data_IF_207490499510
#
_entry.id   IF_207490499510
#
_cell.length_a   1.000
_cell.length_b   1.000
_cell.length_c   1.000
_cell.angle_alpha   90.00
_cell.angle_beta   90.00
_cell.angle_gamma   90.00
#
_symmetry.space_group_name_H-M   'P 1'
#
loop_
_entity.id
_entity.type
_entity.pdbx_description
1 polymer ?
#
# COMPACT_ATOMS: atom_id res chain seq x y z
N UNK A 1 4.84 9.80 -7.99
CA UNK A 1 5.33 8.47 -8.04
C UNK A 1 4.02 7.61 -8.85
N UNK A 2 4.20 6.82 -9.54
CA UNK A 2 2.20 6.32 -10.18
C UNK A 2 2.40 5.01 -9.56
N UNK A 3 1.22 5.22 -9.16
CA UNK A 3 0.21 3.73 -9.13
C UNK A 3 0.63 2.31 -9.88
N UNK A 4 0.97 1.54 -9.66
CA UNK A 4 1.20 0.34 -10.01
C UNK A 4 -0.52 0.03 -10.85
N UNK A 5 -0.74 -0.21 -12.52
CA UNK A 5 -2.01 -0.35 -12.80
C UNK A 5 -2.54 -1.17 -12.21
N UNK A 6 -3.95 -1.04 -11.89
CA UNK A 6 -5.47 -1.84 -11.74
C UNK A 6 -5.22 -3.25 -12.36
N UNK A 7 -4.62 -4.28 -11.37
CA UNK A 7 -4.86 -5.60 -11.71
C UNK A 7 -5.41 -6.24 -10.61
N UNK A 8 -7.10 -6.75 -10.62
CA UNK A 8 -7.75 -6.80 -9.58
C UNK A 8 -7.73 -8.33 -8.74
N UNK A 9 -7.67 -8.63 -7.78
CA UNK A 9 -8.05 -9.19 -6.76
C UNK A 9 -9.43 -10.22 -6.70
N UNK A 10 -10.17 -9.66 -8.54
CA UNK A 10 -11.52 -10.40 -8.86
C UNK A 10 -12.56 -9.38 -8.29
N UNK A 11 -11.90 -8.17 -8.04
CA UNK A 11 -13.92 -7.44 -7.32
C UNK A 11 -13.30 -6.08 -7.20
N UNK A 12 -13.87 -5.10 -7.93
CA UNK A 12 -13.47 -3.92 -7.54
C UNK A 12 -15.03 -2.56 -7.78
N UNK A 13 -15.25 -3.27 -6.20
CA UNK A 13 -16.80 -2.68 -6.14
C UNK A 13 -16.51 -1.54 -4.91
N UNK A 14 -17.14 -0.16 -5.64
CA UNK A 14 -17.41 0.77 -3.87
C UNK A 14 -17.81 0.03 -2.73
N UNK A 15 -17.27 -0.94 -1.86
CA UNK A 15 -17.66 -1.21 -0.36
C UNK A 15 -15.95 -1.61 -0.05
N UNK A 16 -16.69 -2.07 1.25
CA UNK A 16 -15.71 -2.43 2.48
C UNK A 16 -14.43 -3.30 2.22
N UNK A 17 -15.18 -4.28 1.54
CA UNK A 17 -14.06 -5.07 1.02
C UNK A 17 -12.64 -5.10 0.71
N UNK A 18 -12.50 -3.96 -0.34
CA UNK A 18 -10.86 -3.53 -0.87
C UNK A 18 -10.40 -2.53 0.15
N UNK A 19 -10.76 -2.23 1.38
CA UNK A 19 -10.44 -1.34 2.56
C UNK A 19 -10.26 -3.02 3.73
N UNK A 20 -10.95 -3.53 4.09
CA UNK A 20 -9.97 -4.96 4.69
C UNK A 20 -9.42 -5.63 3.66
N UNK A 21 -8.92 -5.80 2.60
CA UNK A 21 -8.02 -6.09 1.70
C UNK A 21 -6.52 -5.55 1.81
N UNK A 22 -6.98 -4.22 2.11
CA UNK A 22 -5.74 -3.39 2.17
C UNK A 22 -5.03 -3.81 3.57
N UNK A 23 -5.90 -3.70 5.10
CA UNK A 23 -5.38 -4.07 6.04
C UNK A 23 -4.71 -5.30 5.98
N UNK A 24 -5.43 -6.58 5.58
CA UNK A 24 -4.56 -7.89 5.04
C UNK A 24 -3.52 -8.30 4.28
N UNK A 25 -3.55 -7.17 3.87
CA UNK A 25 -1.89 -7.11 2.80
C UNK A 25 -0.90 -6.71 3.78
N UNK A 26 -1.30 -5.31 4.67
CA UNK A 26 -0.22 -4.64 5.23
C UNK A 26 -0.43 -5.62 6.16
N UNK A 27 -0.85 -6.13 7.07
CA UNK A 27 -0.50 -7.33 8.21
C UNK A 27 0.60 -8.18 6.96
N UNK A 28 0.11 -8.79 6.01
CA UNK A 28 1.23 -9.69 5.35
C UNK A 28 2.69 -9.56 5.21
N UNK A 29 2.51 -7.70 5.20
CA UNK A 29 4.23 -7.52 4.69
C UNK A 29 4.51 -7.34 6.09
N UNK A 30 3.87 -6.64 7.14
CA UNK A 30 4.51 -6.37 8.28
C UNK A 30 5.04 -7.86 8.81
N UNK A 31 4.80 -8.97 8.80
CA UNK A 31 4.81 -10.33 9.21
C UNK A 31 6.33 -10.77 8.23
N UNK A 32 5.75 -10.88 7.00
CA UNK A 32 6.93 -10.51 5.95
C UNK A 32 8.34 -9.91 6.15
N UNK A 33 8.47 -8.55 6.81
CA UNK A 33 9.17 -7.95 7.17
C UNK A 33 9.54 -8.09 8.42
N UNK A 34 9.35 -8.33 9.40
CA UNK A 34 9.41 -9.25 10.29
C UNK A 34 10.36 -10.26 10.38
N UNK A 35 10.08 -11.32 9.36
CA UNK A 35 10.56 -12.35 8.88
C UNK A 35 12.13 -12.13 8.17
N UNK A 36 12.22 -11.10 7.59
CA UNK A 36 13.50 -10.85 6.62
C UNK A 36 14.26 -9.97 7.58
N UNK A 37 13.86 -9.62 8.60
CA UNK A 37 14.55 -8.50 9.53
C UNK A 37 15.20 -9.64 10.47
N UNK A 38 14.98 -10.51 10.69
CA UNK A 38 15.13 -11.80 11.41
C UNK A 38 16.41 -12.70 10.84
N UNK A 39 16.34 -12.84 9.74
CA UNK A 39 16.42 -14.09 9.18
C UNK A 39 17.62 -13.33 8.26
N UNK A 40 17.84 -12.17 7.54
CA UNK A 40 18.44 -11.39 6.42
C UNK A 40 18.61 -12.29 5.35
N UNK A 41 17.41 -13.11 5.31
CA UNK A 41 17.74 -14.25 3.81
C UNK A 41 17.16 -13.27 2.49
N UNK A 42 17.59 -14.38 1.37
CA UNK A 42 17.37 -13.76 0.16
C UNK A 42 15.64 -13.86 -0.25
N UNK A 43 15.57 -15.10 0.34
CA UNK A 43 14.13 -15.79 -0.10
C UNK A 43 13.60 -14.72 1.29
N UNK A 44 13.20 -14.95 2.30
CA UNK A 44 12.77 -13.71 3.31
C UNK A 44 12.81 -12.13 2.86
N UNK A 45 13.62 -12.08 1.65
CA UNK A 45 13.26 -10.58 1.59
C UNK A 45 12.76 -10.01 -0.14
N UNK A 46 12.82 -10.93 -0.98
CA UNK A 46 11.53 -11.56 -1.62
C UNK A 46 10.24 -11.76 -1.39
N UNK A 47 10.18 -12.84 -0.53
CA UNK A 47 8.62 -12.51 0.27
C UNK A 47 8.39 -11.28 0.58
N UNK A 48 8.57 -10.44 1.20
CA UNK A 48 8.13 -9.22 1.77
C UNK A 48 8.38 -8.22 0.32
N UNK A 49 8.97 -8.27 -0.46
CA UNK A 49 8.57 -7.32 -1.52
C UNK A 49 7.42 -7.90 -2.73
N UNK A 50 6.84 -8.87 -2.36
CA UNK A 50 5.95 -9.51 -3.37
C UNK A 50 4.79 -9.16 -1.92
N UNK A 51 4.62 -9.06 -0.82
CA UNK A 51 3.76 -8.71 0.00
C UNK A 51 3.73 -7.07 0.11
N UNK A 52 4.86 -6.49 -0.09
CA UNK A 52 4.41 -5.06 -0.77
C UNK A 52 3.92 -4.75 -1.67
N UNK A 53 4.58 -5.31 -2.79
CA UNK A 53 3.30 -5.36 -4.27
C UNK A 53 2.31 -5.37 -3.84
N UNK A 54 1.75 -6.37 -3.07
CA UNK A 54 0.20 -6.68 -2.96
C UNK A 54 -0.36 -5.41 -2.43
N UNK A 55 0.26 -4.78 -1.13
CA UNK A 55 -0.03 -3.82 -0.43
C UNK A 55 -0.40 -2.69 -1.52
N UNK A 56 0.65 -2.15 -2.37
CA UNK A 56 0.14 -1.30 -3.35
C UNK A 56 -1.21 -1.45 -4.61
N UNK A 57 -0.78 -2.79 -5.28
CA UNK A 57 -2.00 -3.17 -5.75
C UNK A 57 -3.21 -2.86 -4.74
N UNK A 58 -3.62 -3.42 -3.73
CA UNK A 58 -5.04 -3.09 -2.67
C UNK A 58 -5.27 -1.16 -2.98
N UNK A 59 -3.94 -0.79 -2.19
CA UNK A 59 -3.95 0.57 -2.94
C UNK A 59 -4.76 1.14 -3.63
N UNK A 60 -4.12 0.83 -5.25
CA UNK A 60 -4.62 1.31 -6.46
C UNK A 60 -5.88 0.71 -6.56
N UNK A 61 -6.19 -0.95 -6.30
CA UNK A 61 -7.64 -1.07 -6.66
C UNK A 61 -8.86 -0.50 -5.64
N UNK A 62 -8.33 0.35 -4.40
CA UNK A 62 -9.09 1.09 -3.49
C UNK A 62 -9.38 2.19 -3.95
N UNK A 63 -8.59 3.07 -4.53
CA UNK A 63 -8.12 4.39 -5.39
C UNK A 63 -9.08 4.41 -6.24
N UNK A 64 -9.05 3.04 -7.31
CA UNK A 64 -9.93 3.09 -8.38
C UNK A 64 -11.50 2.52 -8.11
N UNK A 65 -11.69 1.72 -7.07
CA UNK A 65 -12.89 1.54 -6.90
C UNK A 65 -13.82 2.48 -6.42
N UNK A 66 -13.18 3.57 -5.62
CA UNK A 66 -13.72 4.89 -4.43
C UNK A 66 -13.41 6.22 -5.59
N UNK A 67 -13.25 5.77 -6.52
CA UNK A 67 -12.96 7.02 -7.97
C UNK A 67 -12.12 8.20 -7.52
N UNK A 68 -11.02 7.81 -6.73
CA UNK A 68 -10.16 8.41 -6.65
C UNK A 68 -8.90 8.70 -7.31
N UNK A 69 -8.76 10.35 -8.05
CA UNK A 69 -7.23 9.89 -9.18
C UNK A 69 -6.03 10.18 -8.82
N UNK A 70 -5.00 10.08 -9.57
CA UNK A 70 -3.65 10.54 -8.93
C UNK A 70 -3.32 11.74 -8.57
N UNK A 71 -3.73 13.14 -8.95
CA UNK A 71 -4.00 14.38 -8.78
C UNK A 71 -4.50 14.25 -7.37
N UNK A 72 -5.55 13.72 -7.05
CA UNK A 72 -5.86 13.96 -5.29
C UNK A 72 -5.05 13.05 -4.57
N UNK A 73 -4.62 12.04 -4.92
CA UNK A 73 -3.85 11.04 -4.05
C UNK A 73 -2.19 12.18 -3.85
N UNK A 74 -1.79 12.66 -5.16
CA UNK A 74 -0.64 13.09 -5.01
C UNK A 74 -0.47 14.93 -4.32
N UNK A 75 -1.59 15.54 -4.44
CA UNK A 75 -2.28 16.36 -3.19
C UNK A 75 -2.44 16.17 -2.07
N UNK A 76 -3.05 15.21 -1.55
CA UNK A 76 -3.14 14.56 -0.28
C UNK A 76 -1.79 14.13 0.58
N UNK A 77 -0.55 13.45 -0.49
CA UNK A 77 0.52 13.47 0.18
C UNK A 77 1.62 14.49 -0.10
N UNK A 78 1.58 15.60 -0.48
CA UNK A 78 1.83 16.83 -0.21
C UNK A 78 1.29 17.69 0.85
N UNK A 79 -0.01 17.71 1.29
CA UNK A 79 -0.36 17.94 2.60
C UNK A 79 0.15 16.97 3.42
N UNK A 80 0.26 16.08 3.63
CA UNK A 80 0.88 15.03 4.57
C UNK A 80 2.79 15.10 5.02
N UNK A 81 3.14 15.85 3.75
CA UNK A 81 4.16 16.06 3.93
C UNK A 81 4.60 17.41 4.96
N UNK A 82 3.51 18.30 4.48
CA UNK A 82 3.78 19.79 5.35
C UNK A 82 3.44 19.66 6.78
N UNK A 83 2.39 18.39 6.88
CA UNK A 83 1.79 17.82 8.25
C UNK A 83 2.98 17.31 9.32
N UNK A 84 3.97 16.36 8.34
CA UNK A 84 5.33 15.92 8.89
C UNK A 84 6.13 16.68 9.04
N UNK A 85 6.30 17.75 8.78
CA UNK A 85 7.17 19.23 8.91
C UNK A 85 6.96 19.93 10.04
N UNK A 86 5.49 19.98 9.98
CA UNK A 86 4.79 21.07 11.14
C UNK A 86 5.27 20.22 12.87
N UNK A 87 5.00 19.02 12.32
CA UNK A 87 5.35 18.11 13.57
C UNK A 87 6.98 17.19 13.54
N UNK A 88 7.90 17.81 13.03
CA UNK A 88 8.98 17.47 13.35
C UNK A 88 9.59 16.39 13.07
N UNK A 89 9.01 15.68 12.09
CA UNK A 89 8.97 14.51 11.75
C UNK A 89 9.78 13.87 10.64
N UNK A 90 10.41 14.78 9.86
CA UNK A 90 10.74 15.37 8.61
C UNK A 90 12.15 16.43 8.85
#
# INVERSE_FOLDING_TARGET
MSFPPVRSFGRLERDKWLAVKTLEEAAELTEAAKRWLKSGAAADRRDMLDEYADTLQTLANLAAAMGVSDAEIADAMDDCLERNRERGRL
#
